data_IF_067465697239
#
_entry.id   IF_067465697239
#
_cell.length_a   1.000
_cell.length_b   1.000
_cell.length_c   1.000
_cell.angle_alpha   90.00
_cell.angle_beta   90.00
_cell.angle_gamma   90.00
#
_symmetry.space_group_name_H-M   'P 1'
#
loop_
_entity.id
_entity.type
_entity.pdbx_description
1 polymer ?
#
# COMPACT_ATOMS: atom_id res chain seq x y z
N UNK A 1 -1.81 -17.01 -6.38
CA UNK A 1 -0.49 -16.23 -7.09
C UNK A 1 -0.61 -14.78 -6.36
N UNK A 2 0.42 -14.49 -5.73
CA UNK A 2 0.16 -12.85 -5.73
C UNK A 2 0.71 -11.75 -6.68
N UNK A 3 0.04 -10.92 -6.93
CA UNK A 3 0.74 -9.84 -7.92
C UNK A 3 0.92 -8.75 -7.43
N UNK A 4 2.59 -8.25 -7.02
CA UNK A 4 3.20 -7.52 -6.45
C UNK A 4 3.51 -6.28 -7.45
N UNK A 5 3.17 -4.98 -7.32
CA UNK A 5 3.10 -3.91 -7.94
C UNK A 5 4.55 -2.89 -7.15
N UNK A 6 4.65 -1.74 -7.67
CA UNK A 6 5.32 -0.48 -6.81
C UNK A 6 6.62 -0.85 -6.26
N UNK A 7 7.32 0.02 -5.26
CA UNK A 7 8.53 -0.17 -4.52
C UNK A 7 8.66 0.84 -3.71
N UNK A 8 8.86 0.30 -2.37
CA UNK A 8 9.27 1.08 -1.59
C UNK A 8 9.87 2.52 -1.26
N UNK A 9 10.88 2.99 -2.87
CA UNK A 9 11.35 3.61 -3.19
C UNK A 9 10.56 4.89 -3.90
N UNK A 10 9.08 4.36 -4.67
CA UNK A 10 8.49 5.37 -4.82
C UNK A 10 7.81 6.13 -3.77
N UNK A 11 8.24 7.22 -3.76
CA UNK A 11 8.17 8.18 -2.64
C UNK A 11 6.82 9.14 -2.83
N UNK A 12 5.75 8.26 -3.01
CA UNK A 12 4.43 8.52 -3.65
C UNK A 12 3.74 10.18 -2.18
N UNK A 13 4.52 10.23 -1.19
CA UNK A 13 4.18 11.14 -0.37
C UNK A 13 5.22 12.41 -0.41
N UNK A 14 5.63 12.26 -0.92
CA UNK A 14 7.44 13.48 -1.15
C UNK A 14 6.59 14.64 -2.71
N UNK A 15 5.20 14.17 -3.44
CA UNK A 15 4.54 14.71 -4.57
C UNK A 15 3.75 16.37 -3.43
N UNK A 16 4.75 17.35 -3.98
CA UNK A 16 4.02 18.85 -3.55
C UNK A 16 3.62 19.35 -4.70
N UNK A 17 2.28 20.09 -4.82
CA UNK A 17 2.35 20.77 -6.16
C UNK A 17 2.09 22.27 -5.86
N UNK A 18 2.45 22.76 -4.60
CA UNK A 18 2.48 24.05 -3.66
C UNK A 18 1.20 24.13 -3.12
N UNK A 19 0.71 23.21 -2.34
CA UNK A 19 -0.65 23.08 -1.71
C UNK A 19 -0.22 22.27 -0.05
N UNK A 20 1.14 21.70 -0.26
CA UNK A 20 2.03 21.22 0.92
C UNK A 20 1.60 19.00 0.33
N UNK A 21 2.67 18.93 1.31
CA UNK A 21 2.41 16.92 0.81
C UNK A 21 1.43 16.35 1.22
N UNK A 22 1.18 15.29 0.51
CA UNK A 22 -0.36 14.54 0.94
C UNK A 22 -0.40 13.95 1.90
N UNK A 23 -1.78 14.26 2.40
CA UNK A 23 -2.25 13.80 3.97
C UNK A 23 -2.47 12.24 3.63
N UNK A 24 -2.89 11.30 2.58
CA UNK A 24 -2.70 10.12 2.23
C UNK A 24 -3.08 9.66 1.15
N UNK A 25 -2.01 8.23 0.41
CA UNK A 25 -1.92 8.22 -0.76
C UNK A 25 -3.04 6.53 -0.91
N UNK A 26 -3.49 6.63 -1.92
CA UNK A 26 -4.37 5.15 -2.23
C UNK A 26 -4.59 4.82 -3.94
N UNK A 27 -4.95 3.52 -4.09
CA UNK A 27 -5.28 3.16 -5.23
C UNK A 27 -6.34 3.77 -5.69
N UNK A 28 -6.76 4.04 -6.74
CA UNK A 28 -8.17 4.19 -7.46
C UNK A 28 -9.03 3.18 -7.20
N UNK A 29 -8.17 1.78 -7.66
CA UNK A 29 -9.10 0.53 -8.21
C UNK A 29 -7.51 -0.79 -8.05
N UNK A 30 -8.11 -1.41 -7.65
CA UNK A 30 -7.00 -2.65 -7.38
C UNK A 30 -8.78 -3.90 -7.48
N UNK A 31 -7.67 -4.92 -8.17
CA UNK A 31 -8.50 -6.09 -8.60
C UNK A 31 -8.39 -7.03 -6.99
N UNK A 32 -8.94 -7.70 -6.90
CA UNK A 32 -9.36 -8.65 -5.74
C UNK A 32 -7.91 -10.61 -6.27
N UNK A 33 -7.83 -10.08 -7.10
CA UNK A 33 -6.75 -11.12 -7.79
C UNK A 33 -5.51 -11.55 -6.63
N UNK A 34 -5.59 -11.05 -5.63
CA UNK A 34 -4.28 -11.13 -4.61
C UNK A 34 -3.19 -10.01 -5.16
N UNK A 35 -3.75 -9.16 -5.35
CA UNK A 35 -2.77 -7.64 -5.99
C UNK A 35 -2.33 -6.84 -4.56
N UNK A 36 -0.99 -6.75 -4.26
CA UNK A 36 -0.40 -6.05 -3.37
C UNK A 36 0.38 -4.75 -3.83
N UNK A 37 0.36 -4.25 -3.59
CA UNK A 37 0.96 -2.94 -3.93
C UNK A 37 2.13 -2.18 -2.43
N UNK A 38 3.22 -1.82 -2.74
CA UNK A 38 4.55 -1.27 -2.10
C UNK A 38 5.05 -0.17 -2.40
N UNK A 39 4.82 0.94 -1.45
CA UNK A 39 5.36 1.80 -1.99
C UNK A 39 6.03 2.56 -0.46
N UNK A 40 6.90 3.91 -0.72
CA UNK A 40 6.90 4.90 0.71
C UNK A 40 5.52 5.38 1.28
N UNK A 41 6.21 4.48 3.06
CA UNK A 41 5.13 5.60 4.12
C UNK A 41 5.00 6.79 4.33
N UNK A 42 4.31 7.37 4.93
CA UNK A 42 3.98 8.98 4.96
C UNK A 42 4.96 8.94 5.98
N UNK A 43 6.15 8.89 6.75
CA UNK A 43 6.80 8.66 8.06
C UNK A 43 8.65 8.03 7.61
N UNK A 44 9.12 9.22 7.71
CA UNK A 44 10.62 8.33 7.08
C UNK A 44 10.91 6.71 7.62
N UNK A 45 11.34 6.23 6.70
CA UNK A 45 11.71 4.85 6.96
C UNK A 45 10.42 3.77 6.82
N UNK A 46 9.22 4.12 6.77
CA UNK A 46 7.81 3.45 7.06
C UNK A 46 7.74 3.20 5.37
N UNK A 47 6.51 2.12 5.19
CA UNK A 47 6.34 1.61 3.57
C UNK A 47 5.00 1.13 4.56
N UNK A 48 4.06 1.59 2.83
CA UNK A 48 2.68 1.61 3.14
C UNK A 48 2.91 0.19 2.45
N UNK A 49 1.64 -0.97 2.70
CA UNK A 49 1.57 -1.95 1.59
C UNK A 49 -0.05 -2.16 1.37
N UNK A 50 -0.60 -1.73 0.77
CA UNK A 50 -2.24 -2.02 -0.27
C UNK A 50 -2.53 -3.33 -0.47
N UNK A 51 -3.16 -4.07 -0.42
CA UNK A 51 -3.47 -5.44 -0.43
C UNK A 51 -5.21 -5.68 -0.57
N UNK A 52 -5.49 -6.85 -2.05
CA UNK A 52 -6.82 -6.68 -2.66
C UNK A 52 -6.48 -7.99 -2.49
N UNK A 53 -7.17 -8.88 -1.49
CA UNK A 53 -7.35 -10.43 -1.16
C UNK A 53 -9.34 -10.30 -0.93
N UNK A 54 -9.50 -11.94 -1.41
CA UNK A 54 -11.10 -12.14 -0.95
C UNK A 54 -11.38 -11.59 0.58
N UNK A 55 -12.60 -11.85 0.69
CA UNK A 55 -12.82 -11.59 2.44
C UNK A 55 -12.36 -12.47 3.62
N UNK A 56 -12.96 -13.24 2.93
CA UNK A 56 -12.62 -15.12 3.78
C UNK A 56 -11.01 -14.85 3.81
N UNK A 57 -10.05 -14.63 3.12
CA UNK A 57 -8.45 -14.26 3.42
C UNK A 57 -8.24 -13.13 4.11
N UNK A 58 -8.46 -12.10 4.76
CA UNK A 58 -8.19 -10.83 5.42
C UNK A 58 -7.62 -10.99 6.62
N UNK A 59 -8.85 -11.98 7.43
CA UNK A 59 -8.40 -12.34 9.16
C UNK A 59 -6.92 -12.70 9.05
N UNK A 60 -6.74 -13.84 8.49
CA UNK A 60 -5.52 -14.71 8.04
C UNK A 60 -4.05 -13.63 7.83
N UNK A 61 -4.49 -12.76 6.74
CA UNK A 61 -3.34 -12.12 6.46
C UNK A 61 -3.26 -11.11 7.58
N UNK A 62 -4.06 -10.70 7.96
CA UNK A 62 -3.87 -9.27 9.45
C UNK A 62 -2.95 -10.14 10.30
N UNK A 63 -3.65 -11.36 10.89
CA UNK A 63 -2.67 -12.40 11.34
C UNK A 63 -1.29 -12.63 11.54
N UNK A 64 -1.19 -12.91 10.32
CA UNK A 64 0.43 -12.55 9.65
C UNK A 64 1.77 -11.59 9.34
N UNK A 65 0.71 -10.46 9.13
CA UNK A 65 1.46 -9.70 9.16
C UNK A 65 1.79 -8.92 10.46
N UNK A 66 0.58 -8.66 11.69
CA UNK A 66 1.00 -8.26 13.23
C UNK A 66 1.58 -9.71 13.98
N UNK A 67 2.00 -10.24 13.61
CA UNK A 67 2.79 -11.79 14.22
C UNK A 67 3.85 -10.80 14.87
#
# INVERSE_FOLDING_TARGET
>A
MANFAGSPQFKVYETDFGWGKPGRVELATMTRDGRVVIVSGKEEGTVQVSVALNAQHMDAFARMLLS
#
